data_IF_046764748706
#
_entry.id   IF_046764748706
#
_cell.length_a   1.000
_cell.length_b   1.000
_cell.length_c   1.000
_cell.angle_alpha   90.00
_cell.angle_beta   90.00
_cell.angle_gamma   90.00
#
_symmetry.space_group_name_H-M   'P 1'
#
loop_
_entity.id
_entity.type
_entity.pdbx_description
1 polymer ?
#
# COMPACT_ATOMS: atom_id res chain seq x y z
N UNK A 1 14.37 33.04 -27.91
CA UNK A 1 13.87 31.62 -27.26
C UNK A 1 14.70 30.15 -26.88
N UNK A 2 16.40 30.60 -26.80
CA UNK A 2 17.00 29.74 -26.36
C UNK A 2 17.42 29.98 -24.97
N UNK A 3 17.85 30.96 -24.40
CA UNK A 3 17.04 31.06 -22.65
C UNK A 3 16.53 30.32 -22.00
N UNK A 4 15.03 30.26 -22.45
CA UNK A 4 13.99 29.50 -22.23
C UNK A 4 14.30 28.50 -22.21
N UNK A 5 14.64 27.66 -23.37
CA UNK A 5 14.40 26.03 -23.93
C UNK A 5 15.29 25.63 -22.87
N UNK A 6 16.81 26.54 -22.74
CA UNK A 6 17.61 25.94 -21.66
C UNK A 6 17.40 26.05 -20.32
N UNK A 7 16.59 27.09 -19.56
CA UNK A 7 15.74 27.06 -18.67
C UNK A 7 15.21 25.43 -18.52
N UNK A 8 14.09 25.68 -19.60
CA UNK A 8 13.14 24.52 -19.39
C UNK A 8 13.53 23.07 -19.55
N UNK A 9 14.65 22.80 -19.81
CA UNK A 9 15.35 21.52 -19.85
C UNK A 9 16.23 21.00 -18.46
N UNK A 10 16.79 22.47 -17.63
CA UNK A 10 17.75 22.30 -17.05
C UNK A 10 16.56 22.13 -15.70
N UNK A 11 15.91 23.13 -15.79
CA UNK A 11 14.57 22.25 -14.63
C UNK A 11 13.56 21.49 -14.42
N UNK A 12 13.50 20.96 -16.53
CA UNK A 12 12.97 19.77 -16.48
C UNK A 12 13.50 18.66 -15.78
N UNK A 13 15.01 18.29 -16.06
CA UNK A 13 15.96 17.30 -15.58
C UNK A 13 16.07 17.29 -14.13
N UNK A 14 16.38 18.59 -13.72
CA UNK A 14 16.46 18.62 -12.27
C UNK A 14 14.41 18.26 -11.20
N UNK A 15 13.65 18.19 -11.90
CA UNK A 15 12.17 18.24 -11.52
C UNK A 15 12.41 16.72 -10.40
N UNK A 16 12.67 15.55 -11.17
CA UNK A 16 12.80 14.21 -10.59
C UNK A 16 13.25 14.09 -9.14
N UNK A 17 14.39 14.39 -9.57
CA UNK A 17 15.59 14.92 -8.13
C UNK A 17 15.16 15.64 -7.08
N UNK A 18 14.78 17.02 -7.08
CA UNK A 18 13.55 17.49 -6.45
C UNK A 18 12.42 16.76 -5.82
N UNK A 19 11.84 16.18 -6.66
CA UNK A 19 10.58 16.03 -5.86
C UNK A 19 11.02 14.10 -5.15
N UNK A 20 11.92 13.67 -5.98
CA UNK A 20 12.62 12.45 -4.86
C UNK A 20 12.58 12.57 -3.83
N UNK A 21 13.61 13.85 -3.37
CA UNK A 21 13.95 14.32 -2.04
C UNK A 21 12.75 15.07 -1.42
N UNK A 22 11.82 15.80 -1.88
CA UNK A 22 10.94 16.23 -0.95
C UNK A 22 9.54 15.24 -1.15
N UNK A 23 9.79 13.84 -1.27
CA UNK A 23 8.84 13.17 -0.97
C UNK A 23 9.64 12.20 0.09
N UNK A 24 10.49 12.34 0.14
CA UNK A 24 11.80 11.57 1.04
C UNK A 24 11.63 9.81 0.30
N UNK A 25 11.94 9.94 -0.71
CA UNK A 25 12.00 8.50 -1.56
C UNK A 25 13.26 8.36 -2.13
N UNK A 26 14.63 7.32 -2.42
CA UNK A 26 15.48 7.57 -2.90
C UNK A 26 15.12 7.58 -4.57
N UNK A 27 16.19 8.15 -5.52
CA UNK A 27 15.75 8.84 -6.56
C UNK A 27 15.34 7.13 -7.52
N UNK A 28 16.37 6.45 -7.09
CA UNK A 28 16.80 4.99 -8.08
C UNK A 28 15.31 4.15 -7.96
N UNK A 29 14.42 5.04 -6.90
CA UNK A 29 13.01 3.88 -6.37
C UNK A 29 12.31 4.39 -7.27
N UNK A 30 11.97 5.48 -8.17
CA UNK A 30 11.16 6.73 -9.08
C UNK A 30 11.58 5.63 -10.08
N UNK A 31 9.81 5.42 -11.16
CA UNK A 31 9.58 4.44 -12.48
C UNK A 31 10.28 5.27 -13.27
N UNK A 32 11.21 5.01 -14.44
CA UNK A 32 10.84 5.65 -15.82
C UNK A 32 9.55 6.37 -15.68
N UNK A 33 8.05 5.96 -15.81
CA UNK A 33 7.65 7.04 -16.43
C UNK A 33 6.89 8.10 -15.39
N UNK A 34 7.81 7.85 -14.11
CA UNK A 34 7.69 8.98 -12.91
C UNK A 34 8.22 9.67 -13.37
N UNK A 35 9.67 9.56 -13.68
CA UNK A 35 10.98 10.59 -13.93
C UNK A 35 10.13 11.09 -15.76
N UNK A 36 9.53 10.73 -16.42
CA UNK A 36 9.37 11.69 -17.43
C UNK A 36 8.36 12.25 -17.67
N UNK A 37 7.26 11.66 -16.69
CA UNK A 37 5.72 12.76 -16.08
C UNK A 37 6.33 13.75 -15.59
N UNK A 38 7.42 14.05 -14.60
CA UNK A 38 7.89 14.91 -13.82
C UNK A 38 8.96 15.79 -14.67
N UNK A 39 9.66 15.18 -15.74
CA UNK A 39 10.45 16.35 -16.47
C UNK A 39 9.62 16.91 -17.41
N UNK A 40 8.88 16.13 -18.31
CA UNK A 40 7.85 16.45 -19.24
C UNK A 40 6.71 17.63 -18.76
N UNK A 41 6.36 17.58 -17.57
CA UNK A 41 5.45 18.53 -16.98
C UNK A 41 5.69 20.25 -16.59
N UNK A 42 7.41 19.84 -15.78
CA UNK A 42 7.94 20.74 -15.43
C UNK A 42 8.62 21.06 -16.38
N UNK A 43 9.31 20.90 -17.85
CA UNK A 43 9.79 21.71 -18.81
C UNK A 43 8.67 22.43 -19.34
N UNK A 44 7.40 21.68 -19.77
CA UNK A 44 6.16 22.53 -20.39
C UNK A 44 5.74 23.65 -19.49
N UNK A 45 5.82 23.28 -18.11
CA UNK A 45 5.75 24.77 -17.26
C UNK A 45 6.33 25.77 -17.52
N UNK A 46 7.93 25.56 -17.44
CA UNK A 46 8.63 26.64 -17.49
C UNK A 46 8.64 26.80 -19.00
N UNK A 47 8.34 26.30 -19.89
CA UNK A 47 7.96 26.89 -21.20
C UNK A 47 6.54 27.92 -21.45
N UNK A 48 5.62 27.75 -20.85
CA UNK A 48 4.50 28.47 -20.73
C UNK A 48 4.84 29.61 -20.23
N UNK A 49 5.49 29.54 -19.34
CA UNK A 49 5.29 31.15 -18.14
C UNK A 49 6.68 32.04 -18.71
N UNK A 50 7.65 31.18 -19.46
CA UNK A 50 8.65 31.88 -20.42
C UNK A 50 8.09 32.78 -21.49
N UNK A 51 7.20 31.81 -22.26
CA UNK A 51 6.44 32.38 -23.42
C UNK A 51 5.51 33.70 -23.32
N UNK A 52 4.89 33.19 -21.88
CA UNK A 52 3.94 34.35 -21.51
C UNK A 52 4.61 35.78 -21.27
N UNK A 53 5.60 35.17 -20.06
CA UNK A 53 6.89 36.68 -20.27
C UNK A 53 7.03 37.24 -21.25
N UNK A 54 7.52 36.54 -22.11
CA UNK A 54 8.39 37.21 -23.34
C UNK A 54 7.43 37.81 -24.37
N UNK A 55 6.30 37.38 -24.24
CA UNK A 55 5.07 38.29 -25.40
C UNK A 55 4.42 39.33 -24.13
N UNK A 56 5.00 39.56 -22.49
CA UNK A 56 4.09 41.02 -22.24
C UNK A 56 5.63 41.61 -22.50
N UNK A 57 6.46 41.09 -22.39
CA UNK A 57 7.72 42.11 -22.34
C UNK A 57 8.15 42.48 -23.66
N UNK A 58 7.68 41.85 -24.80
CA UNK A 58 7.42 42.20 -26.40
C UNK A 58 6.38 44.19 -26.18
N UNK A 59 6.00 44.33 -25.35
CA UNK A 59 5.35 45.64 -25.14
C UNK A 59 6.21 46.33 -24.81
N UNK A 60 7.26 46.33 -24.66
CA UNK A 60 8.65 47.11 -23.40
C UNK A 60 9.21 47.85 -24.60
N UNK A 61 10.35 48.79 -24.04
CA UNK A 61 11.39 49.32 -25.15
C UNK A 61 12.88 47.97 -24.75
N UNK A 62 12.94 46.90 -24.38
CA UNK A 62 13.83 46.54 -24.30
C UNK A 62 14.41 45.78 -25.26
N UNK A 63 15.57 45.41 -25.38
CA UNK A 63 16.47 44.65 -26.68
C UNK A 63 15.53 43.03 -26.79
N UNK A 64 15.91 42.22 -27.26
CA UNK A 64 15.58 40.83 -28.21
C UNK A 64 15.95 39.92 -26.76
N UNK A 65 17.31 40.70 -26.75
CA UNK A 65 18.27 39.63 -26.32
C UNK A 65 17.80 39.68 -24.49
N UNK A 66 17.68 40.61 -24.22
CA UNK A 66 16.97 41.12 -22.59
C UNK A 66 15.58 40.61 -22.36
N UNK A 67 14.67 40.74 -23.64
CA UNK A 67 13.87 39.78 -23.29
C UNK A 67 13.70 38.47 -23.34
N UNK A 68 14.62 37.86 -23.90
CA UNK A 68 14.85 36.33 -24.18
C UNK A 68 15.20 35.61 -22.59
N UNK A 69 16.68 36.84 -21.72
CA UNK A 69 17.28 36.63 -20.69
C UNK A 69 15.91 36.55 -20.02
N UNK A 70 15.20 37.42 -19.63
CA UNK A 70 14.19 37.38 -18.30
C UNK A 70 13.09 36.49 -18.44
N UNK A 71 12.80 36.61 -19.43
CA UNK A 71 11.75 35.33 -19.95
C UNK A 71 12.14 34.42 -19.74
N UNK A 72 13.35 33.69 -19.57
CA UNK A 72 14.48 32.62 -19.26
C UNK A 72 14.14 32.77 -17.99
N UNK A 73 14.32 33.28 -17.68
CA UNK A 73 14.81 33.78 -16.21
C UNK A 73 13.65 33.40 -14.93
N UNK A 74 12.71 33.94 -15.31
CA UNK A 74 11.03 34.19 -14.80
C UNK A 74 10.83 32.98 -15.31
N UNK A 75 10.72 32.42 -16.28
CA UNK A 75 10.58 31.13 -16.72
C UNK A 75 11.08 29.93 -16.16
N UNK A 76 11.70 30.24 -15.12
CA UNK A 76 12.95 29.18 -14.65
C UNK A 76 11.95 29.39 -12.75
N UNK A 77 12.17 30.37 -12.61
CA UNK A 77 12.24 30.74 -11.30
C UNK A 77 10.51 30.63 -10.84
N UNK A 78 9.23 30.84 -11.69
CA UNK A 78 8.16 30.69 -11.66
C UNK A 78 8.13 29.07 -11.61
N UNK A 79 8.72 28.18 -12.76
CA UNK A 79 8.50 26.71 -12.96
C UNK A 79 8.91 26.65 -11.93
N UNK A 80 10.05 26.92 -11.16
CA UNK A 80 10.84 25.59 -10.41
C UNK A 80 9.49 26.06 -8.85
N UNK A 81 9.36 27.11 -8.68
CA UNK A 81 8.22 27.56 -7.24
C UNK A 81 7.24 26.68 -7.51
N UNK A 82 6.45 26.97 -8.88
CA UNK A 82 5.41 25.78 -8.87
C UNK A 82 5.80 24.62 -8.63
N UNK A 83 6.94 23.89 -8.68
CA UNK A 83 7.10 22.73 -9.13
C UNK A 83 7.51 22.05 -7.15
N UNK A 84 8.45 23.08 -6.46
CA UNK A 84 8.41 23.03 -5.09
C UNK A 84 6.94 23.24 -4.33
N UNK A 85 6.36 23.77 -4.89
CA UNK A 85 4.97 24.03 -4.09
C UNK A 85 4.01 22.96 -4.34
N UNK A 86 3.78 22.29 -5.56
CA UNK A 86 3.30 21.16 -5.92
C UNK A 86 3.64 19.68 -5.26
N UNK A 87 4.92 19.80 -5.16
CA UNK A 87 5.78 18.68 -4.75
C UNK A 87 6.01 18.59 -3.13
N UNK A 88 5.56 19.32 -3.01
CA UNK A 88 5.22 19.96 -1.23
C UNK A 88 3.71 19.36 -1.00
N UNK A 89 2.64 20.09 -1.25
CA UNK A 89 1.61 19.63 -1.09
C UNK A 89 1.42 17.93 -1.28
N UNK A 90 1.59 17.18 -1.51
CA UNK A 90 1.02 15.94 -1.46
C UNK A 90 2.07 14.96 -1.07
N UNK A 91 3.15 15.78 -0.73
CA UNK A 91 4.46 14.59 -0.46
C UNK A 91 4.88 13.46 0.01
N UNK A 92 4.03 13.77 1.20
CA UNK A 92 3.64 12.37 2.20
C UNK A 92 2.96 10.82 1.25
N UNK A 93 1.97 11.31 0.43
CA UNK A 93 1.02 10.01 0.17
C UNK A 93 1.68 10.11 -1.30
N UNK A 94 2.20 10.49 -2.08
CA UNK A 94 2.98 10.34 -2.91
C UNK A 94 4.61 9.82 -2.77
N UNK A 95 4.92 9.87 -1.63
CA UNK A 95 6.04 9.31 -1.01
C UNK A 95 5.58 7.70 -1.01
N UNK A 96 4.82 7.87 0.33
CA UNK A 96 3.75 6.85 0.52
C UNK A 96 3.63 5.68 -0.98
N UNK A 97 3.03 6.14 -1.91
CA UNK A 97 2.52 5.39 -2.49
C UNK A 97 3.60 4.94 -3.14
N UNK A 98 4.69 5.71 -4.07
CA UNK A 98 5.85 5.43 -4.54
C UNK A 98 6.53 3.96 -3.50
N UNK A 99 6.77 4.31 -2.56
CA UNK A 99 7.11 2.97 -1.64
C UNK A 99 6.76 2.03 -0.92
N UNK A 100 5.15 2.08 -1.46
CA UNK A 100 4.14 1.10 -1.11
C UNK A 100 4.09 -0.01 -2.38
N UNK A 101 4.55 0.73 -3.55
CA UNK A 101 4.59 -0.04 -4.96
C UNK A 101 6.24 -0.42 -4.63
N UNK A 102 7.15 -0.43 -4.20
CA UNK A 102 8.17 -1.17 -4.53
C UNK A 102 8.52 -1.65 -2.98
N UNK A 103 7.41 -1.74 -2.27
CA UNK A 103 7.69 -3.18 -1.05
C UNK A 103 7.66 -4.73 -1.95
N UNK A 104 7.04 -4.82 -3.16
CA UNK A 104 6.12 -5.90 -4.13
C UNK A 104 7.45 -6.26 -4.65
N UNK A 105 8.92 -5.35 -4.87
CA UNK A 105 9.96 -5.89 -5.61
C UNK A 105 10.95 -6.09 -4.62
N UNK A 106 11.28 -7.34 -4.98
CA UNK A 106 12.59 -8.10 -4.06
C UNK A 106 13.86 -7.39 -4.02
N UNK A 107 14.33 -6.92 -5.15
CA UNK A 107 15.47 -6.03 -5.20
C UNK A 107 15.59 -4.60 -4.30
N UNK A 108 14.17 -3.98 -4.25
CA UNK A 108 13.75 -2.70 -3.95
C UNK A 108 13.29 -2.62 -2.69
N UNK A 109 12.95 -3.91 -2.01
CA UNK A 109 11.86 -4.41 -0.49
C UNK A 109 12.13 -3.29 0.59
N UNK A 110 14.17 -3.96 0.39
CA UNK A 110 14.89 -3.55 1.81
C UNK A 110 15.04 -2.15 1.92
N UNK A 111 15.38 -1.69 0.60
CA UNK A 111 15.70 0.03 0.27
C UNK A 111 14.14 0.89 0.77
N UNK A 112 13.10 0.34 0.11
CA UNK A 112 11.98 0.97 0.05
C UNK A 112 11.40 0.95 2.01
N UNK A 113 11.77 0.19 2.33
CA UNK A 113 11.04 -0.27 3.91
C UNK A 113 11.88 0.57 5.14
N UNK A 114 13.16 0.80 4.36
CA UNK A 114 13.98 1.29 5.27
C UNK A 114 13.54 2.89 5.24
N UNK A 115 13.21 3.50 3.39
CA UNK A 115 12.81 4.80 3.29
C UNK A 115 11.13 4.75 3.83
N UNK A 116 10.42 4.00 4.30
CA UNK A 116 9.27 4.09 4.35
C UNK A 116 9.44 4.03 6.46
N UNK A 117 9.76 3.84 6.80
CA UNK A 117 10.59 3.65 8.55
C UNK A 117 11.25 5.38 8.24
N UNK A 118 11.81 6.00 7.40
CA UNK A 118 12.19 6.91 7.99
C UNK A 118 11.16 8.10 7.69
N UNK A 119 9.85 8.24 6.60
CA UNK A 119 8.88 8.76 6.42
C UNK A 119 8.01 8.51 7.41
N UNK A 120 7.90 8.01 8.04
CA UNK A 120 6.60 7.68 8.86
C UNK A 120 6.94 8.30 10.39
N UNK A 121 8.44 7.98 10.72
CA UNK A 121 9.34 8.60 12.00
C UNK A 121 9.27 10.21 11.95
N UNK A 122 9.93 10.91 10.69
CA UNK A 122 9.62 12.04 10.42
C UNK A 122 7.81 12.96 10.91
N UNK A 123 7.18 12.04 10.03
CA UNK A 123 5.64 12.30 10.00
C UNK A 123 5.24 12.50 11.57
N UNK A 124 5.53 11.41 12.21
CA UNK A 124 5.22 11.57 13.54
C UNK A 124 5.60 12.32 14.71
N UNK A 125 6.70 12.85 14.18
CA UNK A 125 7.14 14.15 14.99
C UNK A 125 6.54 15.59 14.73
N UNK A 126 5.78 15.35 13.51
CA UNK A 126 5.33 17.03 13.08
C UNK A 126 4.12 17.01 13.27
N UNK A 127 3.73 15.85 12.69
CA UNK A 127 1.85 15.77 12.60
C UNK A 127 1.57 13.95 13.27
N UNK A 128 0.56 14.10 14.25
CA UNK A 128 -0.06 12.80 14.57
C UNK A 128 -0.95 12.42 13.73
N UNK A 129 -1.67 13.36 13.30
CA UNK A 129 -3.04 12.59 12.28
C UNK A 129 -2.46 12.27 11.29
N UNK A 130 -1.63 12.87 10.55
CA UNK A 130 -1.10 12.69 9.25
C UNK A 130 -0.29 10.98 9.32
N UNK A 131 0.35 10.92 10.86
CA UNK A 131 0.89 10.12 10.84
C UNK A 131 0.32 8.92 11.04
N UNK A 132 -0.62 8.61 11.68
CA UNK A 132 -2.18 7.56 12.02
C UNK A 132 -2.39 7.33 10.11
N UNK A 133 -2.77 8.21 9.58
CA UNK A 133 -3.04 7.98 8.53
C UNK A 133 -2.64 7.28 7.49
N UNK A 134 -1.24 7.70 7.72
CA UNK A 134 -0.09 6.58 7.26
C UNK A 134 0.02 5.75 7.51
N UNK A 135 0.26 5.19 8.17
CA UNK A 135 0.68 3.93 8.91
C UNK A 135 -0.66 3.22 8.58
N UNK A 136 -2.25 3.55 8.79
CA UNK A 136 -3.56 2.86 8.20
C UNK A 136 -3.19 2.19 6.64
N UNK A 137 -2.52 3.46 5.71
CA UNK A 137 -2.45 2.90 4.07
C UNK A 137 -1.46 2.16 4.09
N UNK A 138 -0.43 2.63 4.55
CA UNK A 138 0.67 1.62 4.88
C UNK A 138 0.25 -0.02 4.95
N UNK A 139 -0.88 -0.01 5.83
CA UNK A 139 -0.56 -1.53 6.27
C UNK A 139 -0.95 -2.67 5.62
N UNK A 140 -2.14 -2.20 4.13
CA UNK A 140 -2.55 -3.21 3.48
C UNK A 140 -1.23 -3.50 2.47
N UNK A 141 -0.37 -2.61 1.57
CA UNK A 141 0.84 -2.68 1.43
C UNK A 141 1.93 -3.41 1.99
N UNK A 142 2.20 -3.33 3.08
CA UNK A 142 3.06 -4.02 4.23
C UNK A 142 2.47 -5.91 4.27
N UNK A 143 1.19 -5.70 4.62
CA UNK A 143 0.70 -7.28 4.48
C UNK A 143 0.97 -8.03 3.50
N UNK A 144 0.56 -7.46 1.81
CA UNK A 144 1.06 -7.56 0.87
C UNK A 144 1.85 -8.48 0.26
N UNK A 145 3.37 -7.66 0.69
CA UNK A 145 4.56 -7.93 0.65
C UNK A 145 5.22 -8.70 1.96
N UNK A 146 3.98 -9.75 2.84
CA UNK A 146 4.72 -10.40 4.07
C UNK A 146 5.23 -9.62 5.07
N UNK A 147 5.32 -8.34 5.00
CA UNK A 147 6.10 -7.45 6.31
C UNK A 147 5.09 -6.89 7.14
N UNK A 148 4.53 -8.20 7.76
CA UNK A 148 3.36 -8.27 9.15
C UNK A 148 3.99 -7.94 9.87
N UNK A 149 5.46 -8.26 10.70
CA UNK A 149 5.63 -7.45 11.81
C UNK A 149 6.15 -5.54 12.08
N UNK A 150 6.34 -5.09 10.84
CA UNK A 150 6.47 -3.67 10.55
C UNK A 150 4.96 -3.58 10.52
N UNK A 151 3.96 -3.94 9.78
CA UNK A 151 2.56 -3.70 9.92
C UNK A 151 1.91 -3.69 11.29
N UNK A 152 2.57 -4.49 12.10
CA UNK A 152 1.80 -4.49 13.23
C UNK A 152 2.19 -3.79 14.38
N UNK A 153 4.00 -3.61 14.59
CA UNK A 153 4.46 -2.74 14.77
C UNK A 153 4.34 -1.31 14.83
N UNK A 154 4.03 -1.02 13.30
CA UNK A 154 2.84 0.60 12.73
C UNK A 154 1.37 0.49 13.78
N UNK A 155 0.83 -0.67 13.56
CA UNK A 155 -0.36 -0.05 14.22
C UNK A 155 -0.84 -0.17 15.62
N UNK A 156 -0.11 -0.81 16.11
CA UNK A 156 0.52 -1.09 17.53
C UNK A 156 1.33 0.27 18.32
N UNK A 157 2.00 1.13 17.21
CA UNK A 157 2.62 2.39 17.49
C UNK A 157 1.99 3.50 17.88
N UNK A 158 0.52 3.61 17.58
CA UNK A 158 -0.85 4.72 17.50
C UNK A 158 -1.26 4.51 18.44
N UNK A 159 -1.11 5.78 19.22
CA UNK A 159 -2.47 5.73 20.63
C UNK A 159 -3.51 5.79 20.90
N UNK A 160 -4.14 5.03 21.00
CA UNK A 160 -5.46 4.68 21.05
C UNK A 160 -6.38 5.89 21.21
N UNK A 161 -6.43 6.99 22.06
CA UNK A 161 -6.76 7.68 22.66
C UNK A 161 -6.64 8.73 21.52
N UNK A 162 -5.70 9.21 20.68
CA UNK A 162 -5.87 10.11 19.14
C UNK A 162 -6.33 10.11 18.60
N UNK A 163 -7.01 8.64 18.28
CA UNK A 163 -7.84 7.51 17.00
C UNK A 163 -9.71 8.43 17.09
N UNK A 164 -9.64 8.72 15.58
CA UNK A 164 -11.30 9.08 15.68
C UNK A 164 -11.65 7.78 16.10
N UNK A 165 -13.42 7.83 15.85
CA UNK A 165 -13.95 6.42 15.68
C UNK A 165 -13.52 5.81 14.50
N UNK A 166 -13.52 5.97 13.38
CA UNK A 166 -13.26 5.22 12.14
C UNK A 166 -12.00 4.88 11.91
N UNK A 167 -10.78 5.35 12.49
CA UNK A 167 -9.94 5.09 12.78
C UNK A 167 -9.52 3.89 13.55
N UNK A 168 -10.47 3.89 15.13
CA UNK A 168 -9.73 3.15 15.53
C UNK A 168 -10.55 1.37 15.31
N UNK A 169 -11.65 1.61 14.82
CA UNK A 169 -12.25 0.20 13.83
C UNK A 169 -11.37 -0.11 12.64
N UNK A 170 -10.36 0.81 11.82
CA UNK A 170 -9.59 0.12 10.49
C UNK A 170 -8.38 -0.39 11.49
N UNK A 171 -7.71 0.15 12.55
CA UNK A 171 -6.86 0.21 13.45
C UNK A 171 -6.90 -1.23 14.02
N UNK A 172 -8.45 -1.53 13.97
CA UNK A 172 -8.22 -2.77 15.35
C UNK A 172 -8.78 -3.93 14.38
N UNK A 173 -9.47 -3.63 13.23
CA UNK A 173 -10.00 -4.71 12.16
C UNK A 173 -7.87 -5.22 11.75
N UNK A 174 -7.71 -4.53 10.90
CA UNK A 174 -6.17 -4.45 10.62
C UNK A 174 -4.72 -5.05 11.99
N UNK A 175 -4.90 -5.03 12.95
CA UNK A 175 -4.48 -5.49 14.36
C UNK A 175 -5.17 -6.85 14.59
N UNK A 176 -6.41 -7.35 14.42
CA UNK A 176 -7.00 -9.06 14.26
C UNK A 176 -6.20 -9.28 13.36
N UNK A 177 -6.01 -8.91 12.19
CA UNK A 177 -5.80 -10.32 11.36
C UNK A 177 -4.62 -10.09 10.92
N UNK A 178 -3.42 -9.16 11.49
CA UNK A 178 -1.72 -9.28 11.62
C UNK A 178 -1.89 -10.21 12.88
N UNK A 179 -2.67 -10.56 13.90
CA UNK A 179 -2.63 -11.11 15.28
C UNK A 179 -2.80 -12.41 14.61
N UNK A 180 -3.65 -12.76 14.35
CA UNK A 180 -4.04 -14.41 13.84
C UNK A 180 -3.02 -14.78 12.35
N UNK A 181 -2.03 -13.80 11.86
CA UNK A 181 -0.70 -14.38 11.19
C UNK A 181 0.20 -14.51 12.07
N UNK A 182 0.34 -14.09 13.10
CA UNK A 182 1.03 -14.45 14.37
C UNK A 182 0.61 -15.26 14.78
N UNK A 183 -0.56 -16.33 14.92
CA UNK A 183 -1.05 -17.16 15.87
C UNK A 183 -2.11 -16.87 17.15
N UNK A 184 -1.82 -15.39 17.34
CA UNK A 184 -2.49 -14.81 18.84
C UNK A 184 -3.90 -14.50 18.68
N UNK A 185 -4.51 -15.75 18.61
CA UNK A 185 -5.94 -15.79 18.54
C UNK A 185 -6.44 -14.89 19.95
N UNK A 186 -6.23 -15.02 21.03
CA UNK A 186 -7.12 -14.55 22.38
C UNK A 186 -6.89 -12.63 21.99
N UNK A 187 -5.71 -12.17 21.14
CA UNK A 187 -5.20 -10.68 21.01
C UNK A 187 -5.70 -10.96 19.82
N UNK A 188 -5.89 -11.41 18.78
CA UNK A 188 -6.71 -11.33 17.58
C UNK A 188 -8.49 -10.78 17.94
N UNK A 189 -9.10 -11.56 19.12
CA UNK A 189 -10.19 -11.89 19.62
C UNK A 189 -10.60 -10.27 20.34
N UNK A 190 -9.43 -10.19 21.18
CA UNK A 190 -9.36 -8.76 22.02
C UNK A 190 -10.01 -7.47 20.92
N UNK A 191 -9.11 -7.27 19.64
CA UNK A 191 -8.59 -6.49 18.71
C UNK A 191 -10.30 -6.51 17.70
N UNK A 192 -11.19 -7.32 18.16
CA UNK A 192 -12.28 -7.51 17.46
C UNK A 192 -13.45 -7.45 18.36
N UNK A 193 -12.88 -7.22 19.29
CA UNK A 193 -14.29 -6.95 20.65
C UNK A 193 -14.49 -5.19 20.60
N UNK A 194 -12.90 -4.85 20.88
CA UNK A 194 -13.20 -3.40 20.72
C UNK A 194 -13.46 -2.53 19.38
N UNK A 195 -13.90 -3.05 18.69
CA UNK A 195 -14.57 -2.70 17.23
C UNK A 195 -16.24 -2.74 17.74
N UNK A 196 -17.23 -1.53 17.86
CA UNK A 196 -18.45 -0.98 18.01
C UNK A 196 -18.99 -1.38 16.76
N UNK A 197 -20.26 -2.27 17.47
CA UNK A 197 -21.06 -3.08 16.73
C UNK A 197 -22.56 -1.87 16.53
N UNK A 198 -23.03 -2.12 15.06
CA UNK A 198 -22.71 -2.49 13.67
C UNK A 198 -21.82 -1.37 13.37
N UNK A 199 -20.67 -1.78 13.14
CA UNK A 199 -19.68 -1.39 12.11
C UNK A 199 -20.21 -0.93 10.30
N UNK A 200 -19.13 -0.17 9.96
CA UNK A 200 -19.73 0.54 8.63
C UNK A 200 -20.03 -1.10 7.34
N UNK A 201 -20.77 -1.34 6.46
CA UNK A 201 -21.32 -2.57 6.10
C UNK A 201 -19.40 -3.18 5.72
N UNK A 202 -19.30 -2.52 5.01
CA UNK A 202 -17.94 -2.86 4.30
C UNK A 202 -16.74 -3.12 4.97
N UNK A 203 -17.05 -3.04 6.39
CA UNK A 203 -15.88 -3.86 7.45
C UNK A 203 -17.08 -4.52 8.10
N UNK A 204 -17.97 -4.65 8.49
CA UNK A 204 -18.60 -5.57 9.47
C UNK A 204 -18.90 -6.82 8.25
N UNK A 205 -18.33 -7.07 7.07
CA UNK A 205 -18.28 -8.31 5.83
C UNK A 205 -16.73 -8.76 6.58
N UNK A 206 -16.10 -8.36 6.57
CA UNK A 206 -14.46 -8.98 7.31
C UNK A 206 -14.42 -9.04 8.55
N UNK A 207 -15.10 -8.83 9.47
CA UNK A 207 -14.92 -8.81 10.56
C UNK A 207 -15.72 -10.58 11.41
N UNK A 208 -16.92 -10.24 10.66
CA UNK A 208 -18.10 -11.90 10.05
C UNK A 208 -16.63 -12.74 9.72
N UNK A 209 -16.09 -12.80 8.77
CA UNK A 209 -14.95 -13.56 7.92
C UNK A 209 -13.71 -14.32 9.28
N UNK A 210 -13.34 -12.90 10.09
CA UNK A 210 -12.53 -13.21 11.01
C UNK A 210 -12.90 -14.11 12.19
N UNK A 211 -14.14 -13.46 12.81
CA UNK A 211 -15.09 -13.97 13.34
C UNK A 211 -15.14 -15.72 13.46
N UNK A 212 -15.88 -16.24 12.00
CA UNK A 212 -15.40 -17.55 11.44
C UNK A 212 -14.35 -18.18 11.70
N UNK A 213 -12.97 -17.47 11.14
CA UNK A 213 -11.50 -18.35 11.23
C UNK A 213 -11.26 -18.65 12.60
N UNK A 214 -11.48 -17.87 13.58
CA UNK A 214 -11.58 -18.17 14.91
C UNK A 214 -11.79 -18.96 15.70
N UNK A 215 -13.49 -19.41 15.07
CA UNK A 215 -13.86 -20.45 15.46
C UNK A 215 -13.74 -21.30 14.52
N UNK A 216 -13.55 -21.08 13.67
CA UNK A 216 -12.72 -22.64 12.99
C UNK A 216 -11.59 -23.15 13.68
N UNK A 217 -11.02 -22.45 13.52
CA UNK A 217 -9.38 -23.12 14.10
C UNK A 217 -9.68 -23.26 15.53
N UNK A 218 -10.41 -23.03 16.55
CA UNK A 218 -10.57 -23.41 17.63
C UNK A 218 -11.42 -24.46 17.69
N UNK A 219 -11.81 -25.43 16.35
CA UNK A 219 -12.17 -26.55 16.78
C UNK A 219 -13.72 -26.89 16.90
N UNK A 220 -14.28 -25.03 16.22
CA UNK A 220 -16.02 -25.27 16.20
C UNK A 220 -16.15 -25.10 15.00
N UNK A 221 -16.25 -25.88 14.33
CA UNK A 221 -16.49 -25.77 12.44
C UNK A 221 -17.94 -24.94 12.34
N UNK A 222 -19.39 -25.71 13.17
CA UNK A 222 -20.84 -25.41 12.62
C UNK A 222 -21.10 -24.05 13.27
N UNK A 223 -20.37 -23.81 14.45
CA UNK A 223 -20.45 -22.17 14.81
C UNK A 223 -19.96 -21.90 13.35
N UNK A 224 -18.77 -21.33 12.70
CA UNK A 224 -17.82 -20.62 12.02
C UNK A 224 -19.01 -20.88 10.90
N UNK A 225 -19.38 -22.12 10.53
CA UNK A 225 -19.90 -22.39 9.33
C UNK A 225 -21.39 -21.46 9.39
N UNK A 226 -22.32 -21.37 10.56
CA UNK A 226 -23.29 -20.73 10.88
C UNK A 226 -23.16 -18.93 10.82
N UNK A 227 -21.72 -18.48 10.97
CA UNK A 227 -21.53 -17.31 10.99
C UNK A 227 -21.01 -16.92 9.32
N UNK A 228 -20.67 -17.67 8.64
CA UNK A 228 -20.68 -17.33 7.35
C UNK A 228 -21.69 -17.14 6.30
N UNK A 229 -22.55 -18.21 7.07
CA UNK A 229 -24.25 -17.92 6.33
C UNK A 229 -24.27 -16.70 5.69
N UNK A 230 -25.01 -16.18 4.29
CA UNK A 230 -25.74 -14.88 4.23
C UNK A 230 -24.84 -13.82 3.46
N UNK A 231 -23.72 -14.32 3.44
CA UNK A 231 -22.81 -13.22 3.01
C UNK A 231 -22.34 -13.43 1.63
N UNK A 232 -23.09 -12.59 0.74
CA UNK A 232 -22.42 -12.05 -0.76
C UNK A 232 -21.26 -11.74 -0.76
N UNK A 233 -20.16 -12.61 -1.65
CA UNK A 233 -18.82 -12.28 -1.91
C UNK A 233 -18.70 -12.04 -3.40
N UNK A 234 -19.17 -12.23 -4.34
CA UNK A 234 -19.19 -12.28 -5.61
C UNK A 234 -18.55 -10.85 -6.02
N UNK A 235 -18.97 -9.99 -5.47
CA UNK A 235 -18.31 -8.68 -5.71
C UNK A 235 -17.07 -8.17 -6.01
N UNK A 236 -16.51 -9.18 -4.66
CA UNK A 236 -15.31 -8.41 -3.75
C UNK A 236 -14.19 -9.86 -3.79
N UNK A 237 -13.31 -10.12 -4.63
CA UNK A 237 -12.26 -11.46 -4.94
C UNK A 237 -11.15 -11.86 -3.36
N UNK A 238 -11.05 -10.44 -3.20
CA UNK A 238 -10.50 -10.27 -1.73
C UNK A 238 -11.20 -11.22 -0.55
N UNK A 239 -12.57 -10.39 -0.29
CA UNK A 239 -13.16 -11.30 0.73
C UNK A 239 -13.42 -12.82 0.42
N UNK A 240 -13.79 -12.97 -0.78
CA UNK A 240 -14.03 -14.55 -1.44
C UNK A 240 -13.04 -15.13 -1.01
N UNK A 241 -11.81 -15.07 -1.24
CA UNK A 241 -10.78 -15.49 -0.81
C UNK A 241 -10.24 -16.12 0.75
N UNK A 242 -10.77 -14.72 1.35
CA UNK A 242 -10.80 -15.01 2.94
C UNK A 242 -11.86 -15.81 3.40
N UNK A 243 -13.10 -16.01 2.37
CA UNK A 243 -14.17 -17.13 2.46
C UNK A 243 -13.75 -18.50 2.55
N UNK A 244 -13.08 -18.13 1.39
CA UNK A 244 -12.56 -19.83 1.27
C UNK A 244 -11.13 -20.08 1.49
N UNK A 245 -10.68 -19.56 2.65
CA UNK A 245 -9.34 -20.27 3.97
C UNK A 245 -10.52 -20.54 4.78
N UNK A 246 -11.80 -19.65 5.23
CA UNK A 246 -11.97 -19.66 6.47
C UNK A 246 -13.22 -21.11 5.83
N UNK A 247 -13.34 -21.77 4.90
CA UNK A 247 -14.35 -22.36 4.24
C UNK A 247 -12.92 -23.93 4.28
N UNK A 248 -11.93 -23.64 3.94
CA UNK A 248 -10.78 -25.26 3.99
C UNK A 248 -10.77 -25.22 5.98
N UNK A 249 -10.76 -24.32 6.65
CA UNK A 249 -10.72 -24.89 8.44
C UNK A 249 -11.69 -25.66 8.93
N UNK A 250 -12.94 -24.89 8.04
CA UNK A 250 -13.85 -25.70 8.19
C UNK A 250 -14.38 -26.93 7.96
N UNK A 251 -13.95 -27.44 7.02
CA UNK A 251 -13.99 -28.56 6.25
C UNK A 251 -12.66 -29.62 6.35
N UNK A 252 -11.52 -28.80 7.13
CA UNK A 252 -11.06 -29.86 7.59
C UNK A 252 -10.83 -30.02 9.09
N UNK A 253 -11.58 -29.59 9.99
CA UNK A 253 -11.97 -29.98 11.01
C UNK A 253 -13.26 -31.00 11.08
N UNK A 254 -13.72 -30.85 10.18
CA UNK A 254 -14.88 -31.63 9.99
C UNK A 254 -14.23 -32.89 9.26
N UNK A 255 -13.21 -32.90 8.97
CA UNK A 255 -12.71 -34.59 8.51
C UNK A 255 -12.64 -35.03 6.84
N UNK A 256 -13.21 -33.75 6.40
CA UNK A 256 -13.99 -33.33 4.98
C UNK A 256 -12.26 -33.22 4.12
N UNK A 257 -11.48 -33.90 4.39
CA UNK A 257 -10.09 -33.38 3.69
C UNK A 257 -9.68 -33.02 2.29
N UNK A 258 -10.54 -33.92 1.43
CA UNK A 258 -10.55 -33.94 -0.07
C UNK A 258 -11.52 -32.40 -0.27
N UNK A 259 -12.66 -32.71 0.29
CA UNK A 259 -13.31 -30.73 0.21
C UNK A 259 -12.19 -29.66 0.67
N UNK A 260 -11.88 -29.83 1.73
CA UNK A 260 -10.73 -28.93 2.81
C UNK A 260 -9.55 -28.44 1.34
N UNK A 261 -9.32 -29.84 1.04
CA UNK A 261 -8.08 -29.21 -0.39
C UNK A 261 -8.23 -28.75 -1.61
N UNK A 262 -9.23 -29.20 -2.13
CA UNK A 262 -9.55 -28.85 -3.32
C UNK A 262 -10.20 -26.97 -2.72
N UNK A 263 -10.53 -26.49 -1.68
CA UNK A 263 -10.83 -25.10 -1.21
C UNK A 263 -9.52 -24.28 -1.37
N UNK A 264 -8.04 -24.88 -0.51
CA UNK A 264 -7.23 -24.59 -0.71
C UNK A 264 -6.42 -24.34 -2.23
N UNK A 265 -6.89 -25.33 -2.96
CA UNK A 265 -6.07 -25.50 -4.65
C UNK A 265 -7.44 -23.82 -5.48
N UNK A 266 -8.12 -23.91 -4.87
CA UNK A 266 -9.07 -22.75 -5.30
C UNK A 266 -8.12 -21.47 -5.05
N UNK A 267 -8.05 -21.39 -3.85
CA UNK A 267 -7.59 -20.21 -2.74
C UNK A 267 -6.02 -20.14 -3.40
N UNK A 268 -5.02 -20.93 -4.12
CA UNK A 268 -3.80 -20.80 -4.52
C UNK A 268 -4.24 -20.62 -6.18
N UNK A 269 -5.11 -20.73 -7.06
CA UNK A 269 -5.45 -20.37 -8.56
C UNK A 269 -5.80 -18.99 -8.21
N UNK A 270 -6.63 -18.95 -6.86
CA UNK A 270 -7.21 -17.25 -6.68
C UNK A 270 -6.24 -16.28 -6.17
N UNK A 271 -5.49 -16.76 -5.52
CA UNK A 271 -4.26 -15.58 -4.49
C UNK A 271 -3.10 -15.88 -4.40
N UNK A 272 -2.27 -17.03 -5.54
CA UNK A 272 -1.31 -17.47 -5.39
C UNK A 272 -0.73 -18.20 -3.95
N UNK A 273 0.86 -17.88 -3.60
CA UNK A 273 1.21 -18.72 -2.93
C UNK A 273 0.99 -17.85 -1.61
N UNK A 274 0.90 -16.76 -1.55
CA UNK A 274 0.49 -16.07 -0.12
C UNK A 274 -0.92 -16.25 0.07
N UNK A 275 -1.98 -16.88 -0.68
CA UNK A 275 -3.24 -17.12 0.21
C UNK A 275 -2.94 -18.34 0.67
N UNK A 276 -1.80 -19.56 0.27
CA UNK A 276 -1.64 -20.69 0.90
C UNK A 276 -1.14 -20.10 1.89
N UNK A 277 0.09 -19.62 2.23
CA UNK A 277 0.60 -19.17 3.70
C UNK A 277 -0.55 -18.06 4.33
N UNK A 278 -1.58 -17.59 3.92
CA UNK A 278 -2.24 -17.21 4.46
C UNK A 278 -3.01 -18.32 5.72
N UNK A 279 -3.42 -19.47 4.89
CA UNK A 279 -4.22 -20.67 5.52
C UNK A 279 -3.39 -21.35 6.38
N UNK A 280 -1.74 -21.55 6.81
CA UNK A 280 -0.58 -21.89 7.49
C UNK A 280 -1.00 -21.29 8.63
N UNK A 281 -1.46 -19.64 8.44
CA UNK A 281 -1.47 -18.96 10.15
C UNK A 281 -3.02 -18.36 9.94
N UNK A 282 -3.44 -18.84 11.14
CA UNK A 282 -3.29 -19.10 12.49
C UNK A 282 -3.34 -20.45 12.02
N UNK A 283 -2.95 -21.25 13.43
CA UNK A 283 -2.58 -22.89 13.00
C UNK A 283 -4.20 -23.56 13.69
N UNK A 284 -4.33 -24.18 12.26
CA UNK A 284 -5.70 -24.24 12.42
C UNK A 284 -5.99 -25.97 11.40
N UNK A 285 -7.19 -26.26 11.62
CA UNK A 285 -6.94 -27.57 10.59
C UNK A 285 -6.89 -27.80 9.22
N UNK A 286 -6.96 -27.09 8.69
CA UNK A 286 -6.19 -26.75 7.49
C UNK A 286 -4.86 -26.54 6.94
N UNK A 287 -3.83 -25.90 8.28
CA UNK A 287 -2.68 -25.69 8.35
C UNK A 287 -1.60 -26.98 7.46
N UNK A 288 -2.45 -27.84 8.25
CA UNK A 288 -1.03 -29.01 7.47
C UNK A 288 -1.34 -29.25 6.08
N UNK A 289 -2.59 -29.40 5.06
CA UNK A 289 -2.84 -29.22 4.25
C UNK A 289 -2.36 -27.86 3.33
N UNK A 290 -2.17 -27.34 3.84
CA UNK A 290 -1.90 -25.86 3.32
C UNK A 290 -0.43 -26.31 2.95
N UNK A 291 0.37 -26.95 3.70
CA UNK A 291 1.81 -26.97 3.73
C UNK A 291 2.25 -28.00 3.03
N UNK A 292 1.70 -29.17 3.15
CA UNK A 292 2.06 -30.32 1.95
C UNK A 292 1.30 -29.50 0.59
N UNK A 293 0.80 -28.78 0.23
CA UNK A 293 0.26 -28.10 -1.20
C UNK A 293 1.74 -26.99 -1.27
N UNK A 294 2.23 -26.61 -0.58
CA UNK A 294 3.07 -25.33 -0.39
C UNK A 294 4.33 -26.28 -0.80
N UNK A 295 4.39 -27.64 0.16
CA UNK A 295 6.13 -28.32 -0.49
C UNK A 295 5.66 -28.71 -1.65
N UNK A 296 4.61 -29.43 -2.01
CA UNK A 296 4.40 -30.41 -3.39
C UNK A 296 4.54 -29.53 -4.92
N UNK A 297 4.15 -27.75 -4.52
CA UNK A 297 4.82 -26.70 -5.69
C UNK A 297 5.98 -26.38 -5.79
N UNK A 298 6.72 -26.71 -4.51
CA UNK A 298 8.60 -26.76 -4.65
C UNK A 298 9.14 -27.77 -5.34
N UNK A 299 8.85 -28.78 -5.36
CA UNK A 299 9.19 -29.83 -5.61
C UNK A 299 9.18 -30.74 -7.15
N UNK A 300 7.90 -29.66 -7.72
CA UNK A 300 8.13 -29.75 -8.98
C UNK A 300 8.89 -28.90 -9.88
N UNK A 301 9.35 -29.70 -10.42
CA UNK A 301 10.51 -28.87 -11.45
C UNK A 301 10.05 -28.11 -12.75
N UNK A 302 10.20 -26.70 -12.60
CA UNK A 302 10.11 -25.72 -13.68
C UNK A 302 10.72 -25.93 -14.92
N UNK A 303 10.05 -27.08 -15.64
CA UNK A 303 9.86 -27.28 -17.17
C UNK A 303 10.58 -25.93 -17.49
N UNK A 304 11.48 -25.32 -18.10
CA UNK A 304 11.76 -24.50 -18.72
C UNK A 304 11.27 -24.54 -20.38
N UNK A 305 10.11 -23.44 -20.75
CA UNK A 305 9.70 -23.35 -21.76
C UNK A 305 11.15 -23.53 -22.95
N UNK A 306 11.08 -23.88 -23.96
CA UNK A 306 12.60 -24.10 -24.85
C UNK A 306 11.87 -23.88 -25.88
#
# INVERSE_FOLDING_TARGET
MTTTLIAALVVGLLAPMARALVWGVPFGLLSISTVLVSFTGSALTVLLIGVMVGFLLRATTLTPDQIDTMAGGFGAVGGFVLLLSSARRMRHVRGLSVLCQRLAEEDAQATALRALGRLLDRVKKSDADRHIALVLMATGPLTQASLWEEARAGLSSIDEQSLTPSQSVLRNQALATCQLQFDELGAAENAIERIPRPAEPSIEVWLVAMEALLLAVRGQPEAARAKLRGQDTSDNPSLEASHRLVRAHILAGQNQRGAALEELKTLHRAAGRAGLERALHPNGPASALARELIDDAEETPRVSPV
#
